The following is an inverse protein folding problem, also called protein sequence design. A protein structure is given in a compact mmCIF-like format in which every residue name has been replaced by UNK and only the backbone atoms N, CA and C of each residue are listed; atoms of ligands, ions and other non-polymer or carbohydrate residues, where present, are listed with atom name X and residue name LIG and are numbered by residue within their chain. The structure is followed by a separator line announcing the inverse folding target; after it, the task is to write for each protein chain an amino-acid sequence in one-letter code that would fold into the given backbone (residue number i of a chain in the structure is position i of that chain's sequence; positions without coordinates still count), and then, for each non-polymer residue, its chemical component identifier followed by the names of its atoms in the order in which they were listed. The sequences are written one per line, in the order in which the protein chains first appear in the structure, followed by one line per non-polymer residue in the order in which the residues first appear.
data_IF_437342666893
#
_entry.id   IF_437342666893
#
_cell.length_a   1.000
_cell.length_b   1.000
_cell.length_c   1.000
_cell.angle_alpha   90.00
_cell.angle_beta   90.00
_cell.angle_gamma   90.00
#
_symmetry.space_group_name_H-M   'P 1'
#
loop_
_entity.id
_entity.type
_entity.pdbx_description
1 polymer ?
#
# COMPACT_ATOMS: atom_id res chain seq x y z
N UNK A 1 57.27 54.44 81.00
CA UNK A 1 56.20 54.67 80.70
C UNK A 1 55.59 54.35 79.41
N UNK A 2 54.00 53.66 79.37
CA UNK A 2 53.37 53.46 78.20
C UNK A 2 54.07 52.84 77.24
N UNK A 3 53.38 52.20 76.78
CA UNK A 3 51.95 51.90 76.60
C UNK A 3 52.11 49.82 75.61
N UNK A 4 51.00 49.12 76.42
CA UNK A 4 50.49 47.98 75.89
C UNK A 4 50.11 47.77 74.26
N UNK A 5 50.10 46.73 73.51
CA UNK A 5 49.30 46.54 72.70
C UNK A 5 49.76 45.68 71.63
N UNK A 6 50.14 44.04 72.63
CA UNK A 6 49.54 42.82 71.68
C UNK A 6 48.09 42.73 70.86
N UNK A 7 48.32 41.81 69.76
CA UNK A 7 48.82 40.14 69.10
C UNK A 7 48.45 40.15 67.90
N UNK A 8 48.92 39.80 66.98
CA UNK A 8 48.34 37.92 66.54
C UNK A 8 49.11 38.22 65.07
N UNK A 9 49.38 37.03 64.86
CA UNK A 9 49.83 36.52 63.34
C UNK A 9 49.12 35.95 62.48
N UNK A 10 48.61 35.59 61.62
CA UNK A 10 48.98 34.41 60.25
C UNK A 10 49.03 34.69 58.84
N UNK A 11 50.02 33.89 58.50
CA UNK A 11 50.83 34.01 56.91
C UNK A 11 49.63 32.86 56.40
N UNK A 12 49.69 33.28 54.71
CA UNK A 12 48.94 32.56 53.74
C UNK A 12 48.73 33.18 52.26
N UNK A 13 49.99 32.84 51.65
CA UNK A 13 50.17 32.16 50.45
C UNK A 13 49.05 32.54 49.03
N UNK A 14 50.32 33.33 47.87
CA UNK A 14 50.49 34.06 46.52
C UNK A 14 49.78 32.56 45.92
N UNK A 15 48.55 32.41 45.09
CA UNK A 15 48.41 31.91 44.11
C UNK A 15 48.41 32.92 42.36
N UNK A 16 49.62 32.38 41.90
CA UNK A 16 49.46 32.84 40.70
C UNK A 16 48.43 32.38 39.63
N UNK A 17 47.38 33.33 38.87
CA UNK A 17 46.89 33.36 37.69
C UNK A 17 47.51 32.84 36.36
N UNK A 18 47.73 31.83 35.62
CA UNK A 18 47.59 31.64 34.69
C UNK A 18 46.66 31.13 33.46
N UNK A 19 46.85 31.77 32.58
CA UNK A 19 46.37 31.67 30.95
C UNK A 19 46.32 30.70 30.34
N UNK A 20 45.10 30.14 29.94
CA UNK A 20 45.55 29.01 28.63
C UNK A 20 44.07 29.28 27.73
N UNK A 21 43.76 29.88 26.96
CA UNK A 21 43.33 29.95 25.81
C UNK A 21 43.03 28.54 25.35
N UNK A 22 42.13 28.03 25.16
CA UNK A 22 41.70 26.45 24.57
C UNK A 22 40.78 27.21 23.57
N UNK A 23 41.19 26.95 22.41
CA UNK A 23 39.96 26.89 20.81
C UNK A 23 39.42 26.02 20.98
N UNK A 24 37.94 25.60 21.49
CA UNK A 24 36.86 24.32 20.82
C UNK A 24 36.30 24.89 19.89
N UNK A 25 37.09 24.38 18.21
CA UNK A 25 36.68 24.59 17.00
C UNK A 25 35.88 23.31 16.86
N UNK A 26 34.59 22.86 17.00
CA UNK A 26 33.82 22.02 15.54
C UNK A 26 34.31 20.78 15.70
N UNK A 27 34.04 20.12 16.86
CA UNK A 27 33.49 18.58 16.27
C UNK A 27 31.58 18.77 15.83
N UNK A 28 31.63 18.72 13.93
CA UNK A 28 30.56 18.39 13.34
C UNK A 28 30.05 17.02 14.24
N UNK A 29 29.30 17.10 14.76
CA UNK A 29 28.46 15.86 15.25
C UNK A 29 27.75 16.09 14.24
N UNK A 30 27.29 15.43 13.04
CA UNK A 30 25.93 14.70 12.40
C UNK A 30 25.30 14.03 13.20
N UNK A 31 24.08 15.20 13.68
CA UNK A 31 23.05 14.56 14.06
C UNK A 31 21.63 14.22 13.28
N UNK A 32 22.23 13.09 13.15
CA UNK A 32 20.89 12.47 12.62
C UNK A 32 20.20 12.85 12.57
N UNK A 33 19.02 14.05 12.51
CA UNK A 33 17.73 14.43 12.65
C UNK A 33 16.60 12.98 12.11
N UNK A 34 16.54 11.85 12.49
CA UNK A 34 15.54 10.84 12.60
C UNK A 34 14.42 11.72 13.26
N UNK A 35 13.79 11.97 12.60
CA UNK A 35 12.28 12.58 12.30
C UNK A 35 11.81 11.57 13.44
N UNK A 36 11.14 12.57 14.60
CA UNK A 36 10.44 11.87 15.46
C UNK A 36 8.92 12.00 15.22
N UNK A 37 8.75 10.85 14.61
CA UNK A 37 7.36 10.29 14.28
C UNK A 37 6.51 10.63 15.53
N UNK A 38 5.49 11.39 15.25
CA UNK A 38 4.38 11.73 16.37
C UNK A 38 4.75 10.21 16.97
N UNK A 39 4.78 10.34 18.64
CA UNK A 39 3.91 9.21 19.51
C UNK A 39 2.52 8.69 18.88
N UNK A 40 3.28 7.27 18.31
CA UNK A 40 2.23 6.39 18.17
C UNK A 40 1.14 6.46 19.41
N UNK A 41 -0.25 6.89 18.60
CA UNK A 41 -1.04 6.77 19.48
C UNK A 41 -1.57 5.84 20.21
N UNK A 42 -1.37 5.42 21.68
CA UNK A 42 -0.60 4.35 22.59
C UNK A 42 -2.42 4.01 22.61
N UNK A 43 -2.54 2.96 22.52
CA UNK A 43 -3.82 2.07 23.38
C UNK A 43 -4.05 2.17 24.66
N UNK A 44 -5.11 2.76 25.14
CA UNK A 44 -5.67 3.39 26.37
C UNK A 44 -6.09 2.38 27.21
N UNK A 45 -5.55 1.47 27.65
CA UNK A 45 -6.24 0.44 28.20
C UNK A 45 -7.12 0.56 29.25
N UNK A 46 -7.00 1.79 30.65
CA UNK A 46 -8.14 1.86 31.19
C UNK A 46 -9.00 2.32 30.48
N UNK A 47 -8.86 3.35 29.39
CA UNK A 47 -10.10 3.80 28.35
C UNK A 47 -11.08 2.65 27.87
N UNK A 48 -10.69 1.14 27.70
CA UNK A 48 -10.86 0.05 26.94
C UNK A 48 -11.98 -0.51 27.95
N UNK A 49 -11.08 -0.56 29.27
CA UNK A 49 -12.04 -1.45 30.18
C UNK A 49 -12.98 -0.61 30.93
N UNK A 50 -13.18 0.68 30.74
CA UNK A 50 -14.02 1.41 31.13
C UNK A 50 -15.33 1.52 29.69
N UNK A 51 -14.22 1.79 28.64
CA UNK A 51 -15.58 0.83 27.55
C UNK A 51 -16.18 0.03 27.62
N UNK A 52 -15.89 -1.31 28.00
CA UNK A 52 -16.47 -2.65 28.32
C UNK A 52 -17.34 -2.67 29.40
N UNK A 53 -17.05 -1.61 30.56
CA UNK A 53 -17.67 -1.02 31.73
C UNK A 53 -19.28 -1.03 31.09
N UNK A 54 -19.28 0.19 30.56
CA UNK A 54 -20.24 0.89 29.90
C UNK A 54 -20.81 0.03 29.05
N UNK A 55 -20.50 -0.59 28.36
CA UNK A 55 -21.41 -1.47 27.01
C UNK A 55 -22.21 -2.56 28.11
N UNK A 56 -21.18 -3.08 29.44
CA UNK A 56 -22.18 -4.23 29.97
C UNK A 56 -23.05 -3.57 30.64
N UNK A 57 -23.40 -2.39 30.99
CA UNK A 57 -24.40 -1.62 31.47
C UNK A 57 -25.73 -1.36 30.58
N UNK A 58 -25.42 -1.65 29.70
CA UNK A 58 -26.63 -1.65 28.50
C UNK A 58 -27.45 -2.78 28.69
N UNK A 59 -28.89 -3.21 28.25
CA UNK A 59 -29.43 -4.26 28.39
C UNK A 59 -29.47 -5.15 27.07
N UNK A 60 -28.85 -4.64 25.95
CA UNK A 60 -28.81 -5.30 24.62
C UNK A 60 -28.16 -4.39 23.50
N UNK A 61 -27.41 -4.58 22.97
CA UNK A 61 -26.36 -3.53 22.02
C UNK A 61 -27.36 -3.57 20.61
N UNK A 62 -27.73 -4.92 19.98
CA UNK A 62 -28.23 -4.53 19.26
C UNK A 62 -29.74 -4.28 18.92
N UNK A 63 -30.83 -4.05 20.06
CA UNK A 63 -31.86 -3.96 20.45
C UNK A 63 -32.11 -2.27 21.38
N UNK A 64 -31.41 -1.48 21.35
CA UNK A 64 -31.38 -0.72 22.73
C UNK A 64 -32.73 -0.10 22.29
N UNK A 65 -33.27 0.38 20.91
CA UNK A 65 -34.32 1.06 20.66
C UNK A 65 -35.42 0.38 20.26
N UNK A 66 -35.52 -0.80 20.31
CA UNK A 66 -36.53 -1.80 20.04
C UNK A 66 -37.10 -2.64 21.76
N UNK A 67 -38.40 -2.89 21.72
CA UNK A 67 -39.00 -3.65 22.82
C UNK A 67 -38.79 -5.30 22.50
N UNK A 68 -38.80 -5.89 22.63
CA UNK A 68 -39.33 -7.65 22.87
C UNK A 68 -40.24 -7.88 21.58
N UNK A 69 -41.53 -6.78 21.10
CA UNK A 69 -42.48 -6.57 21.20
C UNK A 69 -42.20 -6.01 19.03
N UNK A 70 -40.74 -5.63 18.95
CA UNK A 70 -40.36 -4.82 18.12
C UNK A 70 -40.94 -3.16 17.81
N UNK A 71 -41.52 -3.06 18.83
CA UNK A 71 -41.78 -1.37 19.05
C UNK A 71 -40.88 -0.66 19.07
N UNK A 72 -40.85 0.75 19.31
CA UNK A 72 -40.03 1.84 18.91
C UNK A 72 -39.95 1.68 20.83
N UNK A 73 -38.59 1.65 21.45
CA UNK A 73 -38.45 2.33 22.72
C UNK A 73 -37.73 3.12 22.60
N UNK A 74 -37.90 4.28 23.52
CA UNK A 74 -36.91 5.20 24.06
C UNK A 74 -36.34 5.11 25.18
N UNK A 75 -35.08 4.83 25.15
CA UNK A 75 -34.32 4.64 25.88
C UNK A 75 -33.96 5.96 26.97
N UNK A 76 -34.15 5.14 28.60
CA UNK A 76 -33.42 6.44 29.53
C UNK A 76 -32.59 7.48 29.57
N UNK A 77 -32.83 8.96 29.65
CA UNK A 77 -31.77 9.92 29.75
C UNK A 77 -30.45 9.08 30.31
N UNK A 78 -30.16 8.48 31.15
CA UNK A 78 -29.40 7.80 31.72
C UNK A 78 -28.39 7.00 30.58
N UNK A 79 -29.39 5.55 29.75
CA UNK A 79 -28.82 4.77 28.59
C UNK A 79 -28.17 6.00 27.75
N UNK A 80 -29.33 7.13 27.16
CA UNK A 80 -28.92 8.08 26.11
C UNK A 80 -27.67 8.79 26.44
N UNK A 81 -26.91 9.07 27.53
CA UNK A 81 -25.68 9.85 27.98
C UNK A 81 -24.69 8.59 27.95
N UNK A 82 -25.07 7.63 27.71
CA UNK A 82 -23.77 6.10 27.84
C UNK A 82 -23.39 6.43 26.45
N UNK A 83 -24.99 6.18 25.46
CA UNK A 83 -24.47 6.07 24.26
C UNK A 83 -23.86 7.03 23.49
N UNK A 84 -24.27 8.43 23.69
CA UNK A 84 -23.82 9.34 23.76
C UNK A 84 -21.64 9.56 23.59
N UNK A 85 -21.74 9.14 24.96
CA UNK A 85 -20.47 8.94 25.26
C UNK A 85 -19.65 7.89 24.60
N UNK A 86 -20.32 6.49 23.99
CA UNK A 86 -20.00 5.95 23.14
C UNK A 86 -19.59 6.16 22.01
N UNK A 87 -20.12 6.67 21.16
CA UNK A 87 -20.40 7.12 19.84
C UNK A 87 -19.21 8.25 19.97
N UNK A 88 -18.99 8.66 20.42
CA UNK A 88 -18.08 10.41 20.81
C UNK A 88 -16.67 9.40 20.78
N UNK A 89 -16.38 8.38 21.73
CA UNK A 89 -15.55 7.66 22.00
C UNK A 89 -14.89 6.60 20.74
N UNK A 90 -15.65 6.01 19.90
CA UNK A 90 -15.44 5.36 18.45
C UNK A 90 -14.76 6.70 17.64
N UNK A 91 -15.10 7.48 17.62
CA UNK A 91 -14.52 8.54 16.81
C UNK A 91 -13.03 8.81 17.10
N UNK A 92 -12.75 9.15 17.95
CA UNK A 92 -11.73 9.44 19.14
C UNK A 92 -10.43 8.18 19.02
N UNK A 93 -11.46 6.99 18.78
CA UNK A 93 -10.56 5.32 19.42
C UNK A 93 -9.45 5.34 17.94
N UNK A 94 -8.26 5.15 17.81
CA UNK A 94 -7.52 4.52 16.04
C UNK A 94 -6.55 3.58 17.27
N UNK A 95 -7.03 2.58 16.33
CA UNK A 95 -5.75 1.54 16.37
C UNK A 95 -4.38 1.64 15.25
N UNK A 96 -3.55 2.04 16.07
CA UNK A 96 -2.09 1.60 14.73
C UNK A 96 -1.51 0.45 14.50
N UNK A 97 -1.62 0.42 13.21
CA UNK A 97 -1.30 -0.82 12.24
C UNK A 97 0.23 -1.54 13.75
N UNK A 98 1.35 -0.96 13.19
CA UNK A 98 2.08 -1.74 14.79
C UNK A 98 1.43 -1.93 15.79
N UNK A 99 0.93 -0.92 16.49
CA UNK A 99 0.32 -1.44 18.09
C UNK A 99 -0.28 -3.02 17.88
N UNK A 100 -1.53 -3.15 17.13
CA UNK A 100 -1.81 -4.75 16.21
C UNK A 100 -0.59 -5.91 16.44
N UNK A 101 0.48 -5.39 16.04
CA UNK A 101 1.32 -6.48 16.10
C UNK A 101 2.18 -6.53 17.69
N UNK A 102 2.38 -5.39 17.88
CA UNK A 102 3.57 -5.22 19.59
C UNK A 102 2.70 -5.56 20.78
N UNK A 103 1.17 -5.33 20.87
CA UNK A 103 0.45 -5.25 21.92
C UNK A 103 0.61 -6.69 22.48
N UNK A 104 0.37 -7.53 23.53
CA UNK A 104 -0.02 -8.96 24.51
C UNK A 104 -1.24 -8.86 23.60
N UNK A 105 -1.50 -10.07 23.13
CA UNK A 105 -2.94 -10.55 23.15
C UNK A 105 -4.42 -10.54 23.89
N UNK A 106 -4.18 -10.50 25.13
CA UNK A 106 -5.36 -10.03 25.84
C UNK A 106 -5.72 -8.43 25.59
N UNK A 107 -4.99 -7.64 25.65
CA UNK A 107 -5.69 -6.37 25.08
C UNK A 107 -6.02 -6.31 23.55
N UNK A 108 -5.09 -6.85 22.70
CA UNK A 108 -5.78 -6.88 21.46
C UNK A 108 -7.38 -7.20 21.45
N UNK A 109 -7.60 -8.54 22.42
CA UNK A 109 -9.00 -9.16 22.70
C UNK A 109 -9.82 -8.07 23.12
N UNK A 110 -9.10 -7.43 24.09
CA UNK A 110 -10.08 -6.62 24.89
C UNK A 110 -11.05 -5.10 23.60
N UNK A 111 -9.75 -4.68 22.95
CA UNK A 111 -10.08 -4.10 21.98
C UNK A 111 -11.10 -4.27 20.44
N UNK A 112 -10.78 -5.69 19.51
CA UNK A 112 -11.46 -6.37 18.76
C UNK A 112 -13.24 -6.72 19.56
N UNK A 113 -13.06 -6.97 20.94
CA UNK A 113 -14.19 -7.55 21.56
C UNK A 113 -14.94 -5.89 21.30
N UNK A 114 -14.70 -5.21 22.01
CA UNK A 114 -15.23 -3.54 22.27
C UNK A 114 -15.29 -2.96 20.69
N UNK A 115 -14.81 -3.16 19.80
CA UNK A 115 -15.15 -3.04 18.47
C UNK A 115 -16.17 -3.59 18.01
N UNK A 116 -16.70 -4.53 17.96
CA UNK A 116 -17.61 -5.75 17.54
C UNK A 116 -18.70 -4.71 18.51
N UNK A 117 -18.66 -4.60 19.63
CA UNK A 117 -20.04 -4.51 20.03
C UNK A 117 -20.32 -3.04 20.20
N UNK A 118 -19.13 -2.05 19.63
CA UNK A 118 -19.55 -0.54 19.77
C UNK A 118 -19.97 -0.77 18.40
N UNK A 119 -20.10 -1.55 17.54
CA UNK A 119 -20.10 -2.05 15.88
C UNK A 119 -21.55 -2.28 15.36
N UNK A 120 -21.90 -3.09 16.60
CA UNK A 120 -23.09 -3.14 17.10
C UNK A 120 -24.12 -2.58 17.32
N UNK A 121 -23.76 -1.39 18.29
CA UNK A 121 -24.74 -0.84 18.63
C UNK A 121 -24.92 0.56 17.57
N UNK A 122 -23.85 1.18 16.61
CA UNK A 122 -24.06 1.73 15.73
C UNK A 122 -24.77 1.28 15.08
N UNK A 123 -24.91 -0.28 14.57
CA UNK A 123 -25.68 -0.86 13.42
C UNK A 123 -27.41 -0.67 14.11
N UNK A 124 -27.46 -1.08 15.19
CA UNK A 124 -28.95 -0.55 15.62
C UNK A 124 -29.25 1.11 16.12
N UNK A 125 -28.88 1.96 16.02
CA UNK A 125 -29.00 2.78 16.55
C UNK A 125 -29.16 3.88 14.71
N UNK A 126 -28.62 3.26 14.17
CA UNK A 126 -28.38 3.91 12.61
C UNK A 126 -29.88 3.37 11.93
N UNK A 127 -30.13 1.78 12.25
CA UNK A 127 -31.48 1.26 11.25
C UNK A 127 -33.10 1.22 11.77
N UNK A 128 -32.96 1.78 13.03
CA UNK A 128 -34.25 2.13 13.74
C UNK A 128 -34.93 3.75 13.90
N UNK A 129 -33.79 4.25 13.99
CA UNK A 129 -33.90 5.89 14.33
C UNK A 129 -33.00 6.79 12.96
N UNK A 130 -32.30 6.43 12.30
CA UNK A 130 -31.89 6.86 11.44
C UNK A 130 -30.76 8.17 11.83
N UNK A 131 -30.67 8.09 13.48
CA UNK A 131 -29.88 9.01 14.04
C UNK A 131 -29.60 8.40 15.19
N UNK A 132 -28.33 9.33 15.55
CA UNK A 132 -26.88 8.71 16.47
C UNK A 132 -27.20 9.78 17.83
N UNK A 133 -27.17 9.45 18.98
CA UNK A 133 -27.23 10.70 20.26
C UNK A 133 -25.45 10.68 19.95
N UNK A 134 -25.18 12.20 20.60
CA UNK A 134 -23.79 12.65 20.40
C UNK A 134 -23.68 13.83 21.42
N UNK A 135 -22.39 13.83 22.29
CA UNK A 135 -22.33 14.63 23.25
C UNK A 135 -21.84 15.84 22.19
N UNK A 136 -22.00 17.21 22.58
CA UNK A 136 -21.66 18.32 22.11
C UNK A 136 -20.59 18.73 22.63
N UNK A 137 -19.47 19.04 22.30
CA UNK A 137 -17.83 19.29 23.52
C UNK A 137 -18.31 20.56 23.68
N UNK A 138 -18.93 21.40 23.18
CA UNK A 138 -19.50 23.13 23.90
C UNK A 138 -20.28 22.97 24.69
N UNK A 139 -21.15 22.25 25.16
CA UNK A 139 -22.06 22.56 26.34
C UNK A 139 -22.73 21.24 26.94
N UNK A 140 -21.97 19.71 26.29
CA UNK A 140 -22.32 18.47 27.57
C UNK A 140 -23.79 18.53 27.05
N UNK A 141 -24.47 18.83 26.37
CA UNK A 141 -25.70 18.27 25.81
C UNK A 141 -25.67 17.16 24.55
N UNK A 142 -26.65 16.65 24.80
CA UNK A 142 -27.21 15.27 24.47
C UNK A 142 -28.03 16.14 22.86
N UNK A 143 -27.41 16.05 22.02
CA UNK A 143 -28.15 16.35 20.66
C UNK A 143 -28.10 15.38 19.77
N UNK A 144 -28.65 14.73 18.42
CA UNK A 144 -29.41 13.79 17.82
C UNK A 144 -28.60 14.51 16.69
N UNK A 145 -27.71 13.19 16.06
CA UNK A 145 -27.38 13.48 14.26
C UNK A 145 -28.26 12.82 13.38
N UNK A 146 -28.74 12.89 12.55
CA UNK A 146 -29.11 12.29 11.49
C UNK A 146 -27.95 11.83 10.67
N UNK A 147 -28.26 10.73 10.82
CA UNK A 147 -26.65 10.00 9.87
C UNK A 147 -27.86 9.35 8.54
N UNK A 148 -27.02 9.78 7.42
CA UNK A 148 -27.40 9.23 6.10
C UNK A 148 -26.63 8.82 5.36
N UNK A 149 -26.32 8.16 4.30
CA UNK A 149 -25.68 7.43 3.82
C UNK A 149 -24.49 8.27 2.97
N UNK A 150 -24.78 8.91 2.40
CA UNK A 150 -23.60 10.12 2.02
C UNK A 150 -23.11 10.75 2.93
N UNK A 151 -22.75 10.74 3.92
CA UNK A 151 -21.71 11.40 4.83
C UNK A 151 -20.71 10.87 5.37
N UNK A 152 -20.90 9.30 5.22
CA UNK A 152 -19.56 8.45 5.99
C UNK A 152 -19.10 7.31 4.97
N UNK A 153 -17.61 7.40 4.98
CA UNK A 153 -16.92 6.94 4.01
C UNK A 153 -16.68 5.18 4.23
N UNK A 154 -17.38 4.70 3.09
CA UNK A 154 -17.46 2.75 3.85
C UNK A 154 -15.83 2.57 3.70
N UNK A 155 -15.06 3.02 3.62
CA UNK A 155 -13.52 2.15 3.77
C UNK A 155 -12.58 1.46 2.60
N UNK A 156 -14.01 1.06 1.81
CA UNK A 156 -12.87 0.66 0.60
C UNK A 156 -13.10 1.33 -0.48
N UNK A 157 -14.03 2.93 -0.28
CA UNK A 157 -13.67 4.07 -1.10
C UNK A 157 -11.98 4.38 -1.40
N UNK A 158 -11.31 4.35 -0.50
CA UNK A 158 -9.96 4.96 -0.30
C UNK A 158 -9.03 3.97 -0.87
N UNK A 159 -8.97 2.65 -0.60
CA UNK A 159 -8.44 1.40 -1.67
C UNK A 159 -8.89 1.06 -2.96
N UNK A 160 -9.86 1.35 -3.21
CA UNK A 160 -10.37 1.49 -4.92
C UNK A 160 -10.19 2.67 -5.90
N UNK A 161 -10.37 4.10 -5.25
CA UNK A 161 -9.68 5.30 -6.00
C UNK A 161 -8.17 5.51 -6.23
N UNK A 162 -7.44 5.39 -4.83
CA UNK A 162 -6.23 5.43 -4.80
C UNK A 162 -4.76 4.01 -4.85
N UNK A 163 -5.49 2.97 -5.31
CA UNK A 163 -5.05 1.86 -5.87
C UNK A 163 -5.57 1.46 -6.50
N UNK A 164 -6.69 0.96 -6.57
CA UNK A 164 -7.36 -0.08 -8.01
C UNK A 164 -7.39 0.54 -9.39
N UNK A 165 -7.89 1.29 -8.94
CA UNK A 165 -8.49 2.65 -10.62
C UNK A 165 -7.21 3.19 -10.96
N UNK A 166 -5.41 3.72 -10.74
CA UNK A 166 -4.38 3.62 -11.33
C UNK A 166 -3.88 2.59 -11.41
N UNK A 167 -3.99 1.27 -10.70
CA UNK A 167 -3.16 0.18 -11.19
C UNK A 167 -3.74 -0.64 -12.44
N UNK A 168 -5.02 -0.32 -12.62
CA UNK A 168 -5.70 -0.76 -13.65
C UNK A 168 -5.97 0.39 -15.14
N UNK A 169 -5.71 1.58 -14.47
CA UNK A 169 -5.00 2.28 -15.73
C UNK A 169 -3.74 1.98 -16.18
N UNK A 170 -2.62 1.65 -15.50
CA UNK A 170 -1.01 1.86 -15.61
C UNK A 170 -1.26 0.25 -16.65
N UNK A 171 -2.05 -0.92 -16.39
CA UNK A 171 -2.21 -1.98 -16.77
C UNK A 171 -2.81 -1.61 -18.45
N UNK A 172 -3.95 -0.83 -18.44
CA UNK A 172 -3.99 -0.47 -19.86
C UNK A 172 -3.57 0.17 -20.52
N UNK A 173 -2.44 1.00 -20.08
CA UNK A 173 -1.51 1.74 -20.55
C UNK A 173 0.17 0.92 -20.70
N UNK A 174 0.35 0.08 -20.19
CA UNK A 174 1.60 -1.13 -20.23
C UNK A 174 0.55 -2.22 -21.33
N UNK A 175 -0.65 -2.75 -21.94
CA UNK A 175 -1.00 -3.20 -22.44
C UNK A 175 -1.09 -2.42 -24.23
N UNK A 176 -1.57 -1.16 -24.17
CA UNK A 176 -1.22 -0.50 -25.24
C UNK A 176 -0.01 0.03 -25.30
N UNK A 177 1.10 0.29 -25.38
CA UNK A 177 2.25 -0.04 -24.86
C UNK A 177 3.44 -1.23 -25.05
N UNK A 178 2.67 -2.13 -25.22
CA UNK A 178 3.36 -3.16 -25.44
C UNK A 178 3.33 -3.87 -26.90
N UNK A 179 4.36 -3.07 -27.11
CA UNK A 179 4.95 -3.93 -28.71
C UNK A 179 5.28 -5.36 -28.88
N UNK A 180 4.34 -6.11 -28.87
CA UNK A 180 4.44 -7.71 -28.94
C UNK A 180 3.75 -7.96 -30.37
N UNK A 181 5.23 -8.24 -31.10
CA UNK A 181 5.12 -8.68 -32.45
C UNK A 181 4.13 -10.07 -32.22
N UNK A 182 2.81 -9.82 -32.72
CA UNK A 182 1.73 -10.89 -33.06
C UNK A 182 3.05 -12.09 -33.59
N UNK A 183 2.44 -13.72 -33.22
CA UNK A 183 3.32 -14.86 -33.12
C UNK A 183 3.07 -14.92 -35.06
N UNK A 184 2.13 -14.71 -35.33
CA UNK A 184 2.14 -14.70 -36.41
C UNK A 184 3.02 -14.11 -37.65
N UNK A 185 3.20 -12.63 -37.17
CA UNK A 185 4.44 -11.57 -37.49
C UNK A 185 5.56 -12.42 -37.62
N UNK A 186 6.09 -12.81 -36.21
CA UNK A 186 7.16 -13.05 -35.54
C UNK A 186 7.40 -14.50 -36.36
N UNK A 187 6.33 -15.13 -36.90
CA UNK A 187 6.98 -16.46 -37.65
C UNK A 187 7.08 -16.32 -39.03
N UNK A 188 6.33 -15.68 -39.96
CA UNK A 188 6.67 -14.52 -41.19
C UNK A 188 8.24 -14.56 -40.95
N UNK A 189 8.70 -13.71 -40.13
CA UNK A 189 10.20 -12.84 -39.98
C UNK A 189 10.78 -14.14 -39.52
N UNK A 190 10.82 -15.05 -39.01
CA UNK A 190 11.24 -16.53 -38.88
C UNK A 190 11.71 -17.03 -40.19
N UNK A 191 10.98 -17.44 -40.80
CA UNK A 191 10.39 -18.38 -41.79
C UNK A 191 11.44 -17.52 -43.10
N UNK A 192 11.24 -16.11 -43.05
CA UNK A 192 12.31 -15.04 -43.66
C UNK A 192 13.60 -15.47 -43.32
N UNK A 193 14.26 -15.58 -41.94
CA UNK A 193 15.47 -15.46 -41.66
C UNK A 193 15.93 -16.62 -42.48
N UNK A 194 15.21 -17.87 -42.15
CA UNK A 194 15.66 -19.51 -42.67
C UNK A 194 15.40 -19.10 -43.82
N UNK A 195 15.18 -18.47 -45.25
CA UNK A 195 15.21 -18.82 -46.32
C UNK A 195 16.25 -17.92 -46.88
N UNK A 196 16.29 -16.73 -46.13
CA UNK A 196 17.72 -16.29 -46.46
C UNK A 196 19.22 -16.76 -45.75
N UNK A 197 19.23 -17.50 -44.23
CA UNK A 197 20.48 -17.88 -44.60
C UNK A 197 20.17 -19.81 -45.17
N UNK A 198 19.46 -20.36 -45.33
CA UNK A 198 19.54 -21.07 -46.43
C UNK A 198 19.99 -20.24 -47.84
N UNK A 199 19.59 -19.86 -48.42
CA UNK A 199 20.23 -18.95 -49.61
C UNK A 199 21.94 -18.33 -49.81
N UNK A 200 22.10 -17.94 -47.69
CA UNK A 200 23.55 -17.41 -47.86
C UNK A 200 23.99 -18.78 -48.45
N UNK A 201 23.88 -20.21 -47.93
CA UNK A 201 24.73 -21.22 -47.75
C UNK A 201 24.80 -21.76 -48.98
N UNK A 202 23.71 -22.07 -50.16
CA UNK A 202 23.67 -22.22 -51.36
C UNK A 202 23.95 -21.32 -52.11
N UNK A 203 24.31 -20.01 -52.03
CA UNK A 203 24.70 -19.26 -52.99
C UNK A 203 23.70 -18.47 -54.03
N UNK A 204 22.56 -18.67 -53.57
CA UNK A 204 21.33 -18.00 -54.37
C UNK A 204 21.75 -16.99 -54.16
N UNK A 205 22.03 -15.61 -55.29
CA UNK A 205 21.95 -14.45 -55.98
C UNK A 205 21.06 -13.74 -55.66
N UNK A 206 19.42 -14.70 -56.57
CA UNK A 206 18.58 -14.22 -56.48
C UNK A 206 17.77 -13.65 -55.61
N UNK A 207 17.57 -14.91 -54.41
CA UNK A 207 16.63 -14.54 -52.96
C UNK A 207 17.48 -13.60 -52.40
N UNK A 208 19.20 -13.47 -52.48
CA UNK A 208 19.70 -12.42 -51.60
C UNK A 208 19.33 -11.09 -51.79
N UNK A 209 19.67 -10.76 -52.91
CA UNK A 209 19.53 -9.26 -53.79
C UNK A 209 18.15 -8.86 -53.56
N UNK A 210 16.92 -9.73 -53.48
CA UNK A 210 15.67 -9.51 -53.48
C UNK A 210 15.73 -9.04 -51.53
N UNK A 211 15.84 -10.06 -50.91
CA UNK A 211 16.05 -8.81 -49.02
C UNK A 211 17.09 -7.94 -49.45
N UNK A 212 18.05 -7.87 -49.91
CA UNK A 212 18.54 -6.64 -49.69
C UNK A 212 18.07 -5.35 -50.20
N UNK A 213 16.99 -5.33 -50.90
CA UNK A 213 15.71 -4.64 -51.25
C UNK A 213 15.03 -3.85 -49.84
N UNK A 214 14.87 -4.75 -49.00
CA UNK A 214 13.94 -4.60 -47.79
C UNK A 214 14.46 -4.63 -46.48
N UNK A 215 15.51 -5.00 -46.72
CA UNK A 215 16.55 -5.03 -44.94
C UNK A 215 17.57 -6.43 -45.11
N UNK A 216 18.34 -6.00 -44.34
CA UNK A 216 19.37 -6.64 -44.19
C UNK A 216 19.08 -8.02 -42.96
N UNK A 217 18.37 -7.54 -41.69
CA UNK A 217 17.69 -8.47 -41.14
C UNK A 217 16.01 -8.35 -40.75
N UNK A 218 15.92 -9.85 -41.35
CA UNK A 218 14.02 -10.02 -41.44
C UNK A 218 13.94 -10.22 -39.92
N UNK A 219 14.18 -10.83 -39.07
CA UNK A 219 13.61 -10.55 -38.15
C UNK A 219 13.73 -9.28 -36.85
N UNK A 220 14.09 -8.41 -36.96
CA UNK A 220 13.82 -7.08 -36.59
C UNK A 220 12.51 -6.30 -37.16
N UNK A 221 12.02 -4.93 -36.39
CA UNK A 221 11.76 -4.24 -37.10
C UNK A 221 11.61 -3.40 -38.23
N UNK A 222 13.07 -3.26 -38.53
CA UNK A 222 13.62 -2.39 -39.31
C UNK A 222 13.83 -3.03 -40.73
N UNK A 223 12.86 -4.41 -41.14
CA UNK A 223 12.90 -4.94 -41.93
C UNK A 223 11.29 -4.59 -42.61
N UNK A 224 11.31 -3.77 -43.28
CA UNK A 224 9.32 -3.57 -44.51
C UNK A 224 9.18 -4.76 -44.96
N UNK A 225 8.31 -5.43 -44.02
CA UNK A 225 7.65 -6.55 -44.44
C UNK A 225 6.52 -6.41 -45.14
N UNK A 226 5.89 -4.74 -44.96
CA UNK A 226 4.75 -4.55 -46.07
C UNK A 226 4.91 -4.23 -47.06
N UNK A 227 6.33 -3.96 -47.20
CA UNK A 227 6.54 -3.53 -49.00
C UNK A 227 7.11 -4.56 -49.69
N UNK A 228 8.05 -5.96 -48.61
CA UNK A 228 7.96 -7.38 -48.84
C UNK A 228 6.50 -8.24 -49.62
N UNK A 229 5.85 -8.10 -48.44
CA UNK A 229 4.61 -9.00 -48.68
C UNK A 229 4.04 -8.49 -50.23
N UNK A 230 4.38 -7.71 -51.11
CA UNK A 230 3.90 -7.33 -52.07
C UNK A 230 4.90 -7.42 -53.75
N UNK A 231 5.97 -7.80 -53.31
CA UNK A 231 7.20 -7.98 -54.62
C UNK A 231 8.13 -9.06 -53.99
N UNK A 232 7.37 -10.34 -53.44
CA UNK A 232 8.06 -11.69 -52.70
C UNK A 232 8.12 -12.23 -53.74
N UNK A 233 7.53 -12.88 -55.07
CA UNK A 233 7.40 -13.90 -55.78
C UNK A 233 8.79 -14.81 -56.13
N UNK A 234 10.02 -14.57 -55.86
CA UNK A 234 10.99 -15.02 -55.79
C UNK A 234 11.44 -15.95 -53.92
N UNK A 235 11.36 -15.03 -53.14
CA UNK A 235 11.05 -16.08 -52.28
C UNK A 235 10.17 -16.57 -51.87
N UNK A 236 8.61 -16.14 -52.36
CA UNK A 236 7.51 -17.72 -52.46
C UNK A 236 7.69 -18.56 -52.73
N UNK A 237 8.21 -18.29 -53.82
CA UNK A 237 8.76 -19.45 -55.15
C UNK A 237 9.93 -21.03 -54.28
N UNK A 238 10.89 -20.15 -53.13
CA UNK A 238 12.12 -20.64 -52.59
C UNK A 238 11.24 -21.56 -51.29
N UNK A 239 10.25 -20.81 -50.60
CA UNK A 239 9.63 -20.82 -49.64
C UNK A 239 8.51 -22.57 -50.31
N UNK A 240 8.07 -22.28 -51.24
CA UNK A 240 6.97 -23.11 -51.49
C UNK A 240 8.37 -24.59 -52.27
N UNK A 241 9.26 -24.36 -52.50
CA UNK A 241 9.91 -25.59 -53.22
C UNK A 241 10.95 -25.78 -52.16
N UNK A 242 10.71 -25.07 -50.88
CA UNK A 242 11.86 -25.64 -49.58
C UNK A 242 11.02 -26.08 -48.22
N UNK A 243 11.75 -27.13 -47.73
CA UNK A 243 11.49 -27.55 -45.92
C UNK A 243 12.10 -26.56 -45.31
N UNK A 244 11.62 -25.81 -44.47
CA UNK A 244 11.94 -24.74 -43.98
C UNK A 244 11.27 -25.23 -42.56
N UNK A 245 9.90 -25.52 -42.09
CA UNK A 245 9.69 -26.15 -40.93
C UNK A 245 10.69 -27.32 -40.46
N UNK A 246 10.99 -26.93 -38.93
CA UNK A 246 11.73 -27.91 -38.32
C UNK A 246 10.86 -29.17 -37.08
N UNK A 247 9.42 -29.08 -37.34
CA UNK A 247 8.59 -30.30 -37.09
C UNK A 247 9.10 -31.37 -37.17
N UNK A 248 9.31 -32.02 -38.21
CA UNK A 248 10.15 -33.08 -38.07
C UNK A 248 10.91 -33.23 -37.16
N UNK A 249 12.27 -32.99 -37.52
CA UNK A 249 13.40 -33.23 -36.13
C UNK A 249 12.39 -32.88 -34.74
N UNK A 250 11.80 -31.78 -34.68
CA UNK A 250 10.59 -32.42 -33.23
C UNK A 250 9.85 -33.77 -32.67
N UNK A 251 9.22 -34.01 -34.01
CA UNK A 251 8.61 -35.88 -33.88
C UNK A 251 9.43 -36.83 -33.24
N UNK A 252 10.72 -36.18 -33.67
CA UNK A 252 11.97 -37.81 -33.17
C UNK A 252 12.24 -38.09 -32.07
N UNK A 253 11.88 -37.07 -31.12
CA UNK A 253 12.16 -37.05 -29.46
C UNK A 253 10.84 -37.89 -29.07
N UNK A 254 9.74 -37.49 -29.96
CA UNK A 254 8.24 -38.16 -29.55
C UNK A 254 8.19 -39.83 -29.98
N UNK A 255 8.99 -40.55 -31.24
CA UNK A 255 9.13 -41.60 -31.21
C UNK A 255 9.81 -41.78 -30.11
N UNK A 256 10.86 -41.44 -29.94
CA UNK A 256 12.28 -42.46 -28.67
C UNK A 256 11.26 -42.22 -27.04
N UNK A 257 10.58 -41.11 -26.90
CA UNK A 257 9.88 -41.42 -25.67
C UNK A 257 8.45 -42.24 -25.94
N UNK A 258 8.26 -43.11 -27.07
CA UNK A 258 7.14 -43.72 -27.20
C UNK A 258 7.58 -45.50 -26.93
N UNK A 259 9.08 -45.59 -27.27
CA UNK A 259 9.39 -46.75 -27.42
C UNK A 259 10.31 -47.24 -26.35
N UNK A 260 10.31 -46.35 -25.07
CA UNK A 260 10.51 -46.44 -23.19
C UNK A 260 9.62 -46.77 -22.62
#
# INVERSE_FOLDING_TARGET
MFAKGSYFVRKGTVGLLQKRLCFNSSASTFARSFHSTPLAAKIDIPAEQKCKELLGKLPNLEYIFQNEDGSKRIPSEGELKIIAFLNRYTKTRKLNWIELFTYPRQYKDLYLQNDQDLEKLKASSGLIIDKIPYEDTATGEIKWKIVRDNEEKEGWENIAHFLFIPAFCFLVVALCWRDDMNVTEWAKRELLYRVKSKAEKEGDTEALKTFEKFGDKPEGYEFDLAGFDKNDDVIVERILSGEYDKMAKLKVKQHQQRQE
#
